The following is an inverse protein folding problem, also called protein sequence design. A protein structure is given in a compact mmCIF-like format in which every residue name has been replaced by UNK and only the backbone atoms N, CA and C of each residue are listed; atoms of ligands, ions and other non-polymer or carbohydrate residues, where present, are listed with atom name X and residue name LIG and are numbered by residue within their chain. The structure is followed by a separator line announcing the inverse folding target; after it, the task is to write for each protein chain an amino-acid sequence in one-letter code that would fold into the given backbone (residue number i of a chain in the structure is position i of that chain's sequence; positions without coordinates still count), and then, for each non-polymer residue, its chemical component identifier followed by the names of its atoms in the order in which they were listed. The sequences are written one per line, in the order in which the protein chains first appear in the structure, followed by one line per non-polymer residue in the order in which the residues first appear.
data_IF_877987639420
#
_entry.id   IF_877987639420
#
_cell.length_a   1.000
_cell.length_b   1.000
_cell.length_c   1.000
_cell.angle_alpha   90.00
_cell.angle_beta   90.00
_cell.angle_gamma   90.00
#
_symmetry.space_group_name_H-M   'P 1'
#
loop_
_entity.id
_entity.type
_entity.pdbx_description
1 polymer ?
#
# COMPACT_ATOMS: atom_id res chain seq x y z
N UNK A 1 4.31 3.36 -1.36
CA UNK A 1 4.40 1.90 -1.68
C UNK A 1 4.55 1.73 -3.04
N UNK A 2 5.26 0.30 -3.42
CA UNK A 2 5.51 0.32 -4.55
C UNK A 2 4.92 -1.13 -4.59
N UNK A 3 4.01 -1.57 -5.07
CA UNK A 3 3.29 -3.05 -5.34
C UNK A 3 3.34 -3.40 -7.06
N UNK A 4 3.73 -2.87 -7.75
CA UNK A 4 3.78 -3.10 -8.91
C UNK A 4 2.82 -1.96 -9.83
N UNK A 5 2.94 -1.31 -9.08
CA UNK A 5 2.21 0.12 -10.10
C UNK A 5 3.49 1.13 -10.81
N UNK A 6 3.11 1.17 -12.25
CA UNK A 6 4.16 2.10 -13.05
C UNK A 6 3.80 3.65 -12.84
N UNK A 7 4.60 3.67 -11.59
CA UNK A 7 5.10 5.43 -11.29
C UNK A 7 6.34 5.54 -11.43
N UNK A 8 6.19 7.37 -11.52
CA UNK A 8 7.36 7.73 -10.85
C UNK A 8 8.03 8.00 -9.30
N UNK A 9 8.78 7.13 -8.76
CA UNK A 9 8.53 7.42 -7.20
C UNK A 9 9.51 8.11 -7.41
N UNK A 10 10.55 8.89 -7.79
CA UNK A 10 11.74 10.34 -7.41
C UNK A 10 10.69 11.07 -8.00
N UNK A 11 10.42 11.40 -8.89
CA UNK A 11 9.24 12.45 -9.04
C UNK A 11 8.00 12.71 -7.87
N UNK A 12 7.39 11.40 -7.18
CA UNK A 12 6.47 11.28 -6.53
C UNK A 12 7.86 11.85 -5.04
N UNK A 13 8.80 11.57 -4.74
CA UNK A 13 9.44 11.79 -3.39
C UNK A 13 9.85 13.75 -3.28
N UNK A 14 10.45 14.17 -4.40
CA UNK A 14 10.71 15.63 -5.04
C UNK A 14 9.36 16.26 -4.63
N UNK A 15 8.34 15.97 -5.32
CA UNK A 15 7.03 16.40 -4.61
C UNK A 15 6.75 16.36 -3.27
N UNK A 16 7.10 15.41 -2.43
CA UNK A 16 6.26 15.07 -1.38
C UNK A 16 7.50 16.43 -0.17
N UNK A 17 8.57 16.30 -0.68
CA UNK A 17 9.85 17.20 -0.34
C UNK A 17 9.44 18.39 -0.49
N UNK A 18 8.75 19.22 -1.44
CA UNK A 18 8.60 20.39 -1.94
C UNK A 18 7.48 20.97 -1.09
N UNK A 19 6.23 19.56 -0.65
CA UNK A 19 4.78 19.72 0.25
C UNK A 19 5.20 19.69 1.60
N UNK A 20 6.92 20.17 2.21
CA UNK A 20 6.86 20.21 3.20
C UNK A 20 7.54 18.46 4.33
N UNK A 21 7.58 17.46 3.15
CA UNK A 21 7.70 16.03 4.17
C UNK A 21 8.55 15.86 4.64
N UNK A 22 8.69 15.73 5.92
CA UNK A 22 9.76 15.32 6.62
C UNK A 22 10.96 14.52 6.44
N UNK A 23 10.14 13.28 6.37
CA UNK A 23 10.85 11.82 6.02
C UNK A 23 9.67 11.20 4.84
N UNK A 24 10.46 10.70 4.09
CA UNK A 24 9.74 10.05 2.80
C UNK A 24 10.24 8.68 2.94
N UNK A 25 9.44 7.84 3.08
CA UNK A 25 9.55 6.18 3.02
C UNK A 25 8.93 5.47 1.16
N UNK A 26 9.96 5.24 0.99
CA UNK A 26 9.37 4.13 -0.72
C UNK A 26 9.42 3.05 -0.42
N UNK A 27 8.60 1.93 0.17
CA UNK A 27 8.38 0.64 0.24
C UNK A 27 8.58 -0.20 -0.92
N UNK A 28 9.37 -0.71 -1.34
CA UNK A 28 9.09 -1.80 -2.33
C UNK A 28 8.47 -3.49 -1.58
N UNK A 29 7.27 -3.20 -1.77
CA UNK A 29 6.13 -4.88 -1.04
C UNK A 29 6.07 -5.11 -2.44
N UNK A 30 6.47 -5.20 -3.71
CA UNK A 30 5.41 -6.20 -4.39
C UNK A 30 6.18 -8.14 -4.00
N UNK A 31 7.50 -8.19 -3.31
CA UNK A 31 7.45 -9.19 -3.08
C UNK A 31 6.35 -9.94 -1.94
N UNK A 32 6.01 -9.41 -0.79
CA UNK A 32 5.38 -8.91 0.22
C UNK A 32 3.58 -9.19 -0.10
N UNK A 33 3.38 -8.35 -0.94
CA UNK A 33 1.85 -8.27 -1.44
C UNK A 33 1.48 -9.66 -2.21
N UNK A 34 2.91 -9.95 -3.16
CA UNK A 34 2.48 -11.91 -3.77
C UNK A 34 2.20 -13.03 -2.63
N UNK A 35 3.65 -13.29 -2.05
CA UNK A 35 3.28 -13.72 -1.30
C UNK A 35 2.20 -13.99 -0.26
N UNK A 36 2.04 -13.50 0.83
CA UNK A 36 1.73 -13.13 1.74
C UNK A 36 -0.55 -12.31 1.20
N UNK A 37 -0.07 -11.74 0.36
CA UNK A 37 -1.93 -11.38 -0.13
C UNK A 37 -2.26 -12.15 -1.43
N UNK A 38 -1.56 -11.74 -2.51
CA UNK A 38 -2.40 -12.90 -3.54
C UNK A 38 -2.16 -14.22 -3.49
N UNK A 39 -1.67 -14.78 -3.30
CA UNK A 39 -1.18 -16.14 -2.51
C UNK A 39 -2.25 -17.07 -2.22
N UNK A 40 -2.98 -16.53 -0.89
CA UNK A 40 -3.78 -16.12 0.23
C UNK A 40 -5.12 -16.12 -0.85
N UNK A 41 -5.11 -15.21 -1.34
CA UNK A 41 -6.49 -15.18 -2.11
C UNK A 41 -6.68 -15.94 -3.02
N UNK A 42 -5.49 -16.69 -3.77
CA UNK A 42 -5.79 -17.60 -4.91
C UNK A 42 -5.71 -18.84 -4.36
N UNK A 43 -5.26 -19.09 -3.04
CA UNK A 43 -5.76 -20.62 -2.87
C UNK A 43 -6.78 -20.36 -1.80
N UNK A 44 -7.47 -19.38 -1.60
CA UNK A 44 -9.28 -19.57 -1.10
C UNK A 44 -10.18 -19.31 -2.09
N UNK A 45 -9.67 -19.37 -3.70
CA UNK A 45 -10.36 -19.20 -4.26
C UNK A 45 -11.11 -17.95 -4.68
N UNK A 46 -10.96 -16.85 -4.13
CA UNK A 46 -11.76 -15.90 -3.50
C UNK A 46 -11.77 -15.17 -5.18
N UNK A 47 -13.38 -15.02 -4.97
CA UNK A 47 -13.94 -14.39 -6.30
C UNK A 47 -15.26 -13.44 -5.48
N UNK A 48 -15.14 -12.22 -5.76
CA UNK A 48 -16.10 -11.50 -5.38
C UNK A 48 -17.45 -11.17 -6.66
N UNK A 49 -18.77 -11.58 -6.21
CA UNK A 49 -20.07 -11.60 -7.10
C UNK A 49 -19.54 -12.53 -8.67
N UNK A 50 -18.90 -13.73 -8.29
CA UNK A 50 -18.21 -14.76 -9.60
C UNK A 50 -17.37 -13.87 -10.52
N UNK A 51 -17.34 -12.74 -10.52
CA UNK A 51 -16.18 -11.90 -11.55
C UNK A 51 -15.04 -11.40 -10.97
N UNK A 52 -15.38 -10.46 -10.20
CA UNK A 52 -14.21 -10.08 -9.28
C UNK A 52 -12.86 -11.00 -8.53
N UNK A 53 -11.58 -10.47 -9.14
CA UNK A 53 -10.38 -10.85 -8.56
C UNK A 53 -9.62 -10.03 -7.46
N UNK A 54 -11.03 -9.40 -6.34
CA UNK A 54 -9.97 -8.72 -5.77
C UNK A 54 -8.65 -7.49 -5.76
N UNK A 55 -8.41 -7.25 -6.87
CA UNK A 55 -7.22 -6.92 -7.11
C UNK A 55 -6.51 -5.22 -5.91
N UNK A 56 -8.18 -4.99 -5.88
CA UNK A 56 -7.96 -3.55 -4.82
C UNK A 56 -8.03 -3.98 -3.53
N UNK A 57 -8.85 -4.53 -3.21
CA UNK A 57 -9.41 -5.24 -1.80
C UNK A 57 -8.37 -6.02 -1.32
N UNK A 58 -7.57 -6.56 -2.03
CA UNK A 58 -6.12 -7.24 -1.50
C UNK A 58 -4.99 -5.98 -1.12
N UNK A 59 -4.78 -5.40 -1.79
CA UNK A 59 -3.53 -4.33 -2.04
C UNK A 59 -3.93 -3.80 -1.38
N UNK A 60 -4.64 -2.81 -0.71
CA UNK A 60 -5.14 -2.06 1.03
C UNK A 60 -4.75 -2.79 1.73
N UNK A 61 -4.61 -3.68 2.56
CA UNK A 61 -4.31 -4.23 3.15
C UNK A 61 -2.51 -4.18 3.99
N UNK A 62 -2.05 -4.75 2.47
CA UNK A 62 -0.57 -4.73 2.33
C UNK A 62 0.00 -3.66 2.41
N UNK A 63 -0.49 -2.26 2.14
CA UNK A 63 -0.53 -0.78 1.93
C UNK A 63 -0.54 -0.32 3.51
N UNK A 64 -1.76 -0.47 3.88
CA UNK A 64 -2.17 -0.52 5.47
C UNK A 64 -1.28 -0.73 6.24
N UNK A 65 -0.82 -1.84 6.17
CA UNK A 65 0.25 -2.47 7.29
C UNK A 65 1.25 -2.25 7.31
N UNK A 66 1.56 -1.73 5.76
CA UNK A 66 2.97 -1.13 6.35
C UNK A 66 3.11 0.35 6.74
N UNK A 67 2.45 0.78 6.60
CA UNK A 67 2.08 2.29 7.25
C UNK A 67 2.16 2.29 8.55
N UNK A 68 1.46 1.43 9.08
CA UNK A 68 1.41 0.90 10.47
C UNK A 68 2.44 0.55 11.28
N UNK A 69 3.18 -0.32 10.57
CA UNK A 69 4.30 -0.55 10.53
C UNK A 69 6.15 1.03 10.76
N UNK A 70 5.30 1.65 9.82
CA UNK A 70 6.18 2.83 9.78
C UNK A 70 6.10 3.94 10.92
N UNK A 71 4.60 4.02 10.99
CA UNK A 71 4.11 4.84 12.29
C UNK A 71 4.64 4.52 13.84
N UNK A 72 4.72 2.99 13.63
CA UNK A 72 5.57 2.43 15.41
C UNK A 72 6.50 2.49 15.11
N UNK A 73 7.12 2.45 14.48
CA UNK A 73 8.86 2.46 14.29
C UNK A 73 9.04 4.08 14.62
N UNK A 74 8.48 4.87 13.92
CA UNK A 74 8.55 6.71 13.79
C UNK A 74 8.01 7.16 15.45
N UNK A 75 7.36 6.99 15.87
CA UNK A 75 6.51 6.91 16.97
C UNK A 75 5.47 7.84 16.65
N UNK A 76 5.18 7.76 15.57
CA UNK A 76 3.91 8.60 15.47
C UNK A 76 2.43 8.07 15.39
N UNK A 77 1.46 9.09 16.16
CA UNK A 77 0.56 9.23 16.85
C UNK A 77 -0.83 8.49 15.84
N UNK A 78 -0.79 8.86 15.05
CA UNK A 78 -1.77 9.45 13.70
C UNK A 78 -1.39 8.75 12.31
N UNK A 79 -1.94 8.16 11.54
CA UNK A 79 -1.62 7.80 10.49
C UNK A 79 -2.89 8.72 9.37
N UNK A 80 -2.82 8.70 8.22
CA UNK A 80 -3.98 9.57 7.51
C UNK A 80 -3.92 8.64 5.96
N UNK A 81 -5.01 8.72 5.18
CA UNK A 81 -5.15 7.71 4.08
C UNK A 81 -5.87 9.03 3.10
N UNK A 82 -5.79 8.90 1.41
CA UNK A 82 -6.41 9.75 0.79
C UNK A 82 -7.71 9.14 0.25
N UNK A 83 -8.59 8.16 0.44
CA UNK A 83 -9.77 7.44 0.10
C UNK A 83 -10.46 8.58 0.38
N UNK A 84 -11.55 8.18 -0.50
CA UNK A 84 -12.93 9.35 -0.45
C UNK A 84 -13.90 8.99 0.79
N UNK A 85 -14.77 9.97 1.07
CA UNK A 85 -15.83 8.48 2.17
C UNK A 85 -16.93 8.59 2.01
N UNK A 86 -16.96 8.17 0.10
CA UNK A 86 -18.06 7.56 -0.08
C UNK A 86 -17.62 5.84 -0.30
#
# INVERSE_FOLDING_TARGET
ANIGQEEDFDAARKKAEKLGAKKIFIEDLRAEFVEEFIWTSVQANAIYEDRYLLGTSIARPCIARRQVQIALREGAQYVSHGATGK
#
